data_IF_948760411791
#
_entry.id   IF_948760411791
#
_cell.length_a   1.000
_cell.length_b   1.000
_cell.length_c   1.000
_cell.angle_alpha   90.00
_cell.angle_beta   90.00
_cell.angle_gamma   90.00
#
_symmetry.space_group_name_H-M   'P 1'
#
loop_
_entity.id
_entity.type
_entity.pdbx_description
1 polymer ?
#
# COMPACT_ATOMS: atom_id res chain seq x y z
N UNK A 1 20.70 -18.92 1.22
CA UNK A 1 20.36 -19.40 2.23
C UNK A 1 20.29 -20.82 2.06
N UNK A 2 19.02 -21.22 1.38
CA UNK A 2 18.55 -22.59 1.12
C UNK A 2 19.50 -23.16 -0.09
N UNK A 3 20.45 -22.36 -0.90
CA UNK A 3 21.86 -23.33 -1.81
C UNK A 3 22.66 -23.18 -0.58
N UNK A 4 22.93 -22.33 0.02
CA UNK A 4 24.61 -22.71 1.22
C UNK A 4 24.08 -23.58 2.09
N UNK A 5 22.71 -23.92 2.91
CA UNK A 5 22.51 -24.86 3.64
C UNK A 5 22.95 -26.18 2.74
N UNK A 6 22.00 -26.54 1.32
CA UNK A 6 22.00 -27.88 0.97
C UNK A 6 23.04 -28.17 -0.69
N UNK A 7 23.46 -27.02 -0.74
CA UNK A 7 24.75 -27.42 -1.13
C UNK A 7 24.13 -26.62 -2.44
N UNK A 8 23.03 -27.76 -3.46
CA UNK A 8 22.64 -27.28 -4.47
C UNK A 8 21.14 -27.06 -4.39
N UNK A 9 20.21 -26.25 -4.84
CA UNK A 9 18.93 -25.92 -4.81
C UNK A 9 17.84 -26.84 -4.99
N UNK A 10 18.53 -27.83 -6.12
CA UNK A 10 17.82 -29.35 -6.36
C UNK A 10 17.56 -30.36 -5.10
N UNK A 11 18.64 -30.06 -4.00
CA UNK A 11 18.87 -30.79 -2.71
C UNK A 11 17.44 -30.37 -1.79
N UNK A 12 17.16 -29.03 -2.15
CA UNK A 12 16.82 -28.48 -0.94
C UNK A 12 14.75 -29.14 -0.83
N UNK A 13 14.24 -28.64 -0.21
CA UNK A 13 12.78 -29.32 -0.06
C UNK A 13 11.97 -28.94 -1.18
N UNK A 14 11.00 -29.49 -1.61
CA UNK A 14 10.24 -29.56 -2.63
C UNK A 14 8.99 -28.19 -2.24
N UNK A 15 9.34 -28.12 -1.02
CA UNK A 15 7.91 -27.42 -0.86
C UNK A 15 8.90 -26.15 0.70
N UNK A 16 8.53 -25.18 0.51
CA UNK A 16 8.82 -24.20 1.65
C UNK A 16 7.85 -23.18 2.14
N UNK A 17 7.38 -23.77 3.31
CA UNK A 17 6.62 -22.72 4.12
C UNK A 17 7.07 -22.13 5.26
N UNK A 18 5.72 -20.50 5.53
CA UNK A 18 6.91 -19.71 6.43
C UNK A 18 5.85 -18.32 6.56
N UNK A 19 6.19 -17.40 7.22
CA UNK A 19 5.67 -16.38 7.09
C UNK A 19 6.00 -15.13 5.60
N UNK A 20 5.25 -14.72 5.32
CA UNK A 20 5.79 -13.15 4.35
C UNK A 20 5.97 -11.98 5.58
N UNK A 21 7.53 -11.93 5.50
CA UNK A 21 8.17 -10.42 5.93
C UNK A 21 7.87 -9.19 5.12
N UNK A 22 8.11 -9.33 4.13
CA UNK A 22 8.09 -8.21 3.05
C UNK A 22 7.83 -8.45 1.85
N UNK A 23 7.05 -7.82 0.92
CA UNK A 23 6.44 -8.06 -0.61
C UNK A 23 6.92 -7.05 -1.29
N UNK A 24 7.55 -7.30 -2.26
CA UNK A 24 8.02 -6.11 -3.11
C UNK A 24 7.63 -6.63 -4.76
N UNK A 25 6.95 -5.64 -5.45
CA UNK A 25 6.22 -5.96 -6.51
C UNK A 25 6.88 -5.09 -7.63
N UNK A 26 7.33 -5.82 -8.62
CA UNK A 26 8.24 -5.48 -9.78
C UNK A 26 7.23 -5.38 -11.20
N UNK A 27 7.30 -4.74 -11.90
CA UNK A 27 7.30 -5.41 -13.25
C UNK A 27 8.13 -5.58 -14.14
N UNK A 28 8.39 -6.89 -14.93
CA UNK A 28 9.51 -7.51 -15.91
C UNK A 28 9.66 -6.40 -17.24
N UNK A 29 11.34 -6.20 -16.96
CA UNK A 29 11.92 -5.19 -17.79
C UNK A 29 13.25 -5.45 -18.38
N UNK A 30 13.48 -5.13 -19.82
CA UNK A 30 14.52 -5.95 -19.96
C UNK A 30 15.36 -5.72 -19.28
N UNK A 31 16.18 -5.06 -18.38
CA UNK A 31 17.42 -5.62 -17.18
C UNK A 31 17.02 -6.18 -16.27
N UNK A 32 16.11 -6.10 -15.68
CA UNK A 32 15.82 -7.65 -14.69
C UNK A 32 15.65 -9.02 -15.85
N UNK A 33 14.63 -8.51 -16.81
CA UNK A 33 14.99 -10.19 -17.39
C UNK A 33 16.61 -10.67 -17.82
N UNK A 34 17.52 -9.80 -18.08
CA UNK A 34 18.77 -9.76 -18.05
C UNK A 34 19.35 -10.76 -16.99
N UNK A 35 19.16 -9.72 -15.64
CA UNK A 35 19.59 -10.38 -14.50
C UNK A 35 18.89 -11.41 -13.61
N UNK A 36 17.92 -11.54 -14.16
CA UNK A 36 17.06 -12.57 -13.17
C UNK A 36 16.67 -13.33 -13.82
N UNK A 37 18.06 -14.68 -14.64
CA UNK A 37 17.74 -15.78 -15.68
C UNK A 37 16.92 -16.57 -15.57
N UNK A 38 16.53 -16.85 -14.16
CA UNK A 38 15.39 -18.09 -13.81
C UNK A 38 14.23 -17.26 -13.93
N UNK A 39 13.83 -16.56 -14.37
CA UNK A 39 12.19 -15.42 -14.41
C UNK A 39 12.30 -15.55 -15.81
N UNK A 40 13.42 -15.53 -17.11
CA UNK A 40 13.65 -15.17 -18.45
C UNK A 40 11.91 -15.67 -19.06
N UNK A 41 11.52 -16.90 -18.33
CA UNK A 41 10.42 -17.11 -19.08
C UNK A 41 8.96 -16.13 -19.16
N UNK A 42 8.54 -15.36 -18.22
CA UNK A 42 8.11 -14.15 -17.83
C UNK A 42 8.24 -13.24 -19.05
N UNK A 43 7.05 -13.28 -19.49
CA UNK A 43 6.88 -11.95 -20.43
C UNK A 43 7.41 -10.67 -20.21
N UNK A 44 7.97 -9.89 -21.19
CA UNK A 44 8.32 -8.15 -20.73
C UNK A 44 6.88 -7.30 -20.09
N UNK A 45 6.45 -6.62 -19.34
CA UNK A 45 5.52 -5.84 -18.47
C UNK A 45 4.65 -6.91 -17.67
N UNK A 46 4.67 -7.79 -17.82
CA UNK A 46 4.87 -9.13 -16.68
C UNK A 46 4.55 -8.58 -15.25
N UNK A 47 3.84 -8.35 -14.59
CA UNK A 47 3.51 -8.24 -12.90
C UNK A 47 4.33 -9.09 -12.26
N UNK A 48 4.54 -9.17 -11.32
CA UNK A 48 5.50 -10.24 -10.49
C UNK A 48 5.85 -9.79 -8.74
N UNK A 49 6.19 -10.60 -8.29
CA UNK A 49 5.97 -10.19 -6.94
C UNK A 49 7.35 -11.03 -6.21
N UNK A 50 8.45 -10.61 -5.19
CA UNK A 50 9.22 -11.00 -4.74
C UNK A 50 8.62 -10.94 -3.12
N UNK A 51 9.07 -12.35 -2.67
CA UNK A 51 8.85 -12.01 -1.03
C UNK A 51 9.66 -12.37 -0.23
N UNK A 52 10.06 -11.82 0.92
CA UNK A 52 10.74 -12.20 1.99
C UNK A 52 10.22 -13.22 2.99
N UNK A 53 10.41 -14.14 3.00
CA UNK A 53 9.59 -14.96 4.34
C UNK A 53 10.72 -15.54 5.60
N UNK A 54 10.05 -15.51 6.45
CA UNK A 54 10.50 -16.24 7.64
C UNK A 54 10.07 -17.67 8.06
N UNK A 55 11.14 -19.03 7.85
CA UNK A 55 10.43 -20.31 7.87
C UNK A 55 9.51 -20.45 9.17
N UNK A 56 8.75 -21.30 9.12
CA UNK A 56 7.81 -21.65 10.49
C UNK A 56 9.11 -22.67 11.46
N UNK A 57 9.34 -24.04 10.05
CA UNK A 57 10.35 -24.69 10.78
C UNK A 57 12.30 -24.14 10.55
N UNK A 58 12.86 -24.48 11.45
CA UNK A 58 14.39 -24.30 10.88
C UNK A 58 14.62 -25.51 9.98
N UNK A 59 14.51 -24.50 9.08
CA UNK A 59 14.92 -25.24 7.67
C UNK A 59 16.49 -25.60 7.28
N UNK A 60 17.13 -23.90 7.74
CA UNK A 60 18.31 -23.49 7.91
C UNK A 60 19.29 -23.76 9.20
N UNK A 61 20.50 -24.38 9.00
CA UNK A 61 21.46 -24.37 10.24
C UNK A 61 21.54 -23.01 11.00
N UNK A 62 22.30 -23.04 12.42
CA UNK A 62 22.97 -21.89 12.90
C UNK A 62 23.96 -21.31 12.06
N UNK A 63 24.54 -22.57 11.71
CA UNK A 63 25.94 -22.10 11.21
C UNK A 63 25.86 -20.85 9.68
N UNK A 64 24.78 -21.35 8.94
CA UNK A 64 24.34 -20.93 7.53
C UNK A 64 23.56 -19.40 8.15
N UNK A 65 23.06 -19.21 9.13
CA UNK A 65 22.17 -18.52 9.67
C UNK A 65 22.92 -17.66 10.04
N UNK A 66 23.83 -17.40 10.90
CA UNK A 66 25.59 -16.60 10.95
C UNK A 66 25.38 -16.03 9.86
N UNK A 67 26.59 -16.71 9.16
CA UNK A 67 26.71 -16.08 7.87
C UNK A 67 25.58 -15.16 7.16
N UNK A 68 24.68 -15.23 6.79
CA UNK A 68 23.86 -14.29 6.72
C UNK A 68 23.56 -13.13 7.38
N UNK A 69 23.48 -13.46 8.30
CA UNK A 69 23.10 -12.88 9.79
C UNK A 69 23.35 -10.89 9.73
N UNK A 70 24.13 -10.22 9.09
CA UNK A 70 24.29 -8.72 8.83
C UNK A 70 23.78 -8.63 7.38
N UNK A 71 23.62 -9.22 6.44
CA UNK A 71 21.94 -9.31 5.52
C UNK A 71 20.75 -8.92 6.43
N UNK A 72 20.62 -10.01 6.57
CA UNK A 72 19.31 -10.39 7.59
C UNK A 72 18.72 -8.89 8.35
N UNK A 73 20.25 -8.89 8.94
CA UNK A 73 20.45 -7.26 9.93
C UNK A 73 19.90 -6.11 9.08
N UNK A 74 20.51 -5.91 8.17
CA UNK A 74 20.19 -4.41 7.18
C UNK A 74 18.72 -4.92 6.69
N UNK A 75 17.99 -5.97 6.16
CA UNK A 75 16.99 -5.76 5.77
C UNK A 75 15.74 -4.95 6.51
N UNK A 76 15.96 -6.24 7.79
CA UNK A 76 15.26 -5.56 8.96
C UNK A 76 14.94 -4.17 9.31
N UNK A 77 16.51 -3.53 9.28
CA UNK A 77 16.68 -2.13 9.40
C UNK A 77 15.56 -1.24 8.30
N UNK A 78 16.07 -1.58 7.01
CA UNK A 78 15.59 -0.72 5.74
C UNK A 78 14.09 -0.86 6.15
N UNK A 79 13.66 -2.41 6.75
CA UNK A 79 11.79 -2.22 6.32
C UNK A 79 11.14 -1.71 8.14
N UNK A 80 12.23 -1.48 8.85
CA UNK A 80 11.89 -0.15 10.17
C UNK A 80 11.93 1.17 9.03
N UNK A 81 12.78 1.47 9.08
CA UNK A 81 13.13 3.43 8.18
C UNK A 81 12.10 3.08 7.55
N UNK A 82 11.53 2.20 5.95
CA UNK A 82 10.72 2.52 5.02
C UNK A 82 9.05 2.98 5.96
N UNK A 83 8.99 1.64 6.56
CA UNK A 83 7.84 1.82 7.83
C UNK A 83 7.61 3.19 8.60
N UNK A 84 8.88 3.90 9.00
CA UNK A 84 8.93 5.31 9.75
C UNK A 84 8.51 6.18 8.54
N UNK A 85 9.53 6.06 7.70
CA UNK A 85 8.84 6.86 6.51
C UNK A 85 7.66 7.51 5.92
N UNK A 86 7.05 6.05 5.53
CA UNK A 86 5.60 6.23 5.08
C UNK A 86 4.87 6.64 6.19
N UNK A 87 4.75 6.31 7.63
CA UNK A 87 4.19 6.40 8.54
C UNK A 87 4.15 8.42 8.77
N UNK A 88 5.33 9.23 8.61
CA UNK A 88 5.73 10.50 8.09
C UNK A 88 5.00 11.05 6.82
N UNK A 89 5.10 10.52 6.29
CA UNK A 89 4.61 10.88 4.65
C UNK A 89 2.95 11.08 4.95
N UNK A 90 2.73 9.79 5.62
CA UNK A 90 1.00 10.03 6.10
C UNK A 90 0.60 11.20 6.94
N UNK A 91 1.30 11.14 7.60
CA UNK A 91 1.14 12.54 8.53
C UNK A 91 1.02 13.55 8.07
N UNK A 92 2.19 13.71 6.90
CA UNK A 92 2.09 14.95 6.50
C UNK A 92 0.94 15.15 5.63
N UNK A 93 0.86 14.19 4.89
CA UNK A 93 -0.19 14.23 3.18
C UNK A 93 -1.69 14.44 4.21
N UNK A 94 -1.80 13.72 5.39
CA UNK A 94 -2.93 14.09 6.52
C UNK A 94 -3.28 15.60 6.71
N UNK A 95 -2.10 15.82 7.12
CA UNK A 95 -2.02 17.62 7.58
C UNK A 95 -2.65 18.84 6.53
N UNK A 96 -2.04 18.12 5.63
CA UNK A 96 -2.58 19.07 4.32
C UNK A 96 -4.13 19.00 4.02
N UNK A 97 -4.68 17.81 4.19
CA UNK A 97 -5.99 17.24 3.86
C UNK A 97 -6.89 18.08 4.92
N UNK A 98 -6.52 18.08 6.21
CA UNK A 98 -6.81 18.46 7.00
C UNK A 98 -7.34 20.06 6.93
N UNK A 99 -6.28 20.68 6.91
CA UNK A 99 -6.19 22.31 6.34
C UNK A 99 -6.84 22.63 5.52
N UNK A 100 -6.78 21.89 4.20
CA UNK A 100 -7.75 22.00 3.03
C UNK A 100 -9.18 21.76 3.50
N UNK A 101 -9.58 20.72 4.48
CA UNK A 101 -11.07 19.92 5.01
C UNK A 101 -11.73 21.29 5.59
N UNK A 102 -10.44 21.80 6.44
CA UNK A 102 -10.96 23.16 7.89
C UNK A 102 -11.55 24.05 6.66
N UNK A 103 -10.70 24.68 5.78
CA UNK A 103 -10.72 25.77 4.97
C UNK A 103 -12.40 25.46 4.56
N UNK A 104 -12.73 24.50 3.71
CA UNK A 104 -13.74 24.03 2.89
C UNK A 104 -15.04 24.17 4.01
N UNK A 105 -14.84 23.71 5.34
CA UNK A 105 -15.99 23.53 5.88
C UNK A 105 -16.43 25.12 6.85
N UNK A 106 -15.28 25.68 7.05
CA UNK A 106 -15.52 27.55 7.32
C UNK A 106 -16.16 27.93 5.98
N UNK A 107 -15.81 27.76 4.77
CA UNK A 107 -16.31 27.89 3.61
C UNK A 107 -18.17 27.89 3.88
N UNK A 108 -18.20 26.48 3.80
CA UNK A 108 -19.61 25.96 3.92
C UNK A 108 -20.61 26.61 5.59
N UNK A 109 -19.55 26.77 6.46
CA UNK A 109 -20.62 27.73 7.96
C UNK A 109 -20.91 28.70 6.99
N UNK A 110 -20.10 29.83 6.28
CA UNK A 110 -20.65 30.55 5.74
C UNK A 110 -22.06 30.87 5.17
N UNK A 111 -22.27 29.98 4.45
CA UNK A 111 -23.46 29.44 3.90
C UNK A 111 -24.67 29.69 4.48
N UNK A 112 -25.64 30.57 4.22
CA UNK A 112 -26.63 30.85 5.03
C UNK A 112 -27.84 30.28 4.46
N UNK A 113 -28.16 29.39 5.29
CA UNK A 113 -29.34 28.04 4.61
C UNK A 113 -30.69 28.58 4.27
N UNK A 114 -30.67 30.02 4.89
CA UNK A 114 -32.12 30.69 4.46
C UNK A 114 -31.93 32.10 3.05
N UNK A 115 -30.77 32.14 2.97
CA UNK A 115 -30.04 32.62 1.21
C UNK A 115 -31.07 32.69 0.38
N UNK A 116 -32.27 33.12 -0.75
CA UNK A 116 -32.79 32.62 -1.72
C UNK A 116 -31.60 32.34 -2.86
N UNK A 117 -30.37 32.99 -2.94
CA UNK A 117 -29.11 32.75 -3.82
C UNK A 117 -28.34 31.60 -3.39
N UNK A 118 -28.52 31.02 -2.64
CA UNK A 118 -27.34 30.04 -2.42
C UNK A 118 -28.50 28.81 -2.67
N UNK A 119 -29.65 29.19 -2.84
CA UNK A 119 -30.66 27.30 -3.18
C UNK A 119 -31.75 27.74 -4.02
N UNK A 120 -31.79 28.18 -5.07
CA UNK A 120 -32.62 28.76 -5.68
C UNK A 120 -34.00 27.80 -5.83
N UNK A 121 -33.89 26.19 -5.49
CA UNK A 121 -34.75 25.48 -5.57
C UNK A 121 -35.51 24.84 -4.45
N UNK A 122 -34.65 25.20 -3.20
CA UNK A 122 -35.31 24.38 -1.83
C UNK A 122 -36.65 25.20 -1.17
N UNK A 123 -36.94 26.66 -1.72
CA UNK A 123 -38.15 27.35 -1.04
C UNK A 123 -39.48 27.24 -1.85
N UNK A 124 -39.45 26.61 -3.30
CA UNK A 124 -40.35 26.75 -4.30
C UNK A 124 -41.46 25.59 -4.30
N UNK A 125 -41.43 25.21 -2.93
CA UNK A 125 -42.55 24.29 -2.24
C UNK A 125 -43.28 24.54 -0.70
N UNK A 126 -44.42 25.11 -1.13
CA UNK A 126 -45.52 25.76 -0.55
C UNK A 126 -44.97 27.29 0.17
N UNK A 127 -45.90 28.07 -0.13
CA UNK A 127 -46.41 28.67 0.21
C UNK A 127 -47.79 29.36 -0.46
N UNK A 128 -48.83 28.87 -0.30
CA UNK A 128 -50.08 28.44 -1.36
C UNK A 128 -51.41 28.42 0.35
N UNK A 129 -51.31 29.46 0.89
CA UNK A 129 -52.46 29.10 1.91
C UNK A 129 -53.21 30.29 1.86
N UNK A 130 -53.86 30.75 0.95
CA UNK A 130 -55.20 31.37 0.56
C UNK A 130 -56.08 31.07 -0.91
N UNK A 131 -57.35 30.20 -1.23
CA UNK A 131 -57.60 29.74 -2.47
C UNK A 131 -57.86 30.76 -3.51
N UNK A 132 -58.58 30.16 -4.47
CA UNK A 132 -58.65 30.60 -5.33
C UNK A 132 -59.53 28.90 -5.81
N UNK A 133 -60.58 28.67 -6.19
CA UNK A 133 -61.27 27.78 -6.22
C UNK A 133 -61.53 28.15 -8.11
N UNK A 134 -60.95 27.03 -9.22
CA UNK A 134 -62.06 26.93 -10.69
C UNK A 134 -61.25 26.20 -11.50
N UNK A 135 -62.29 25.14 -11.65
CA UNK A 135 -62.88 24.45 -12.73
C UNK A 135 -61.78 23.58 -13.39
#
# INVERSE_FOLDING_TARGET
MIQAQFGELRKGPETLSGRIVQKDSFTMDETLRKRLKYLQHLPIACQFDVVEIVFDTPIVSPEVMDTFSEELKSRAKNRQVRAREERIREMKINEVYDRQMGKMMQQVADIDIGSPQGFPSMWKLHRDSSGIVCS
#
